data_IF_522885334933
#
_entry.id   IF_522885334933
#
_cell.length_a   1.000
_cell.length_b   1.000
_cell.length_c   1.000
_cell.angle_alpha   90.00
_cell.angle_beta   90.00
_cell.angle_gamma   90.00
#
_symmetry.space_group_name_H-M   'P 1'
#
loop_
_entity.id
_entity.type
_entity.pdbx_description
1 polymer ?
#
# COMPACT_ATOMS: atom_id res chain seq x y z
N UNK A 1 -17.68 -3.19 -6.68
CA UNK A 1 -17.54 -4.46 -7.66
C UNK A 1 -16.82 -5.04 -8.49
N UNK A 2 -15.82 -5.76 -8.94
CA UNK A 2 -15.33 -6.43 -9.31
C UNK A 2 -15.87 -7.66 -10.03
N UNK A 3 -15.89 -7.72 -11.82
CA UNK A 3 -16.26 -8.30 -12.80
C UNK A 3 -14.55 -9.13 -13.48
N UNK A 4 -14.63 -10.78 -13.37
CA UNK A 4 -13.14 -11.21 -13.81
C UNK A 4 -13.55 -12.35 -14.45
N UNK A 5 -13.26 -12.62 -15.75
CA UNK A 5 -13.80 -13.74 -16.28
C UNK A 5 -12.23 -14.33 -17.83
N UNK A 6 -12.29 -15.79 -17.29
CA UNK A 6 -11.59 -16.58 -18.70
C UNK A 6 -11.87 -16.21 -20.08
N UNK A 7 -10.84 -15.05 -20.71
CA UNK A 7 -11.39 -14.72 -21.91
C UNK A 7 -11.19 -15.92 -23.09
N UNK A 8 -9.47 -16.20 -22.66
CA UNK A 8 -8.96 -17.21 -23.35
C UNK A 8 -8.50 -18.51 -23.04
N UNK A 9 -7.75 -19.77 -23.01
CA UNK A 9 -6.94 -20.71 -22.53
C UNK A 9 -5.19 -19.94 -21.88
N UNK A 10 -5.76 -20.04 -20.95
CA UNK A 10 -4.52 -19.33 -19.81
C UNK A 10 -4.82 -17.80 -20.08
N UNK A 11 -5.73 -17.21 -20.41
CA UNK A 11 -5.99 -15.54 -20.39
C UNK A 11 -7.36 -15.40 -19.53
N UNK A 12 -7.24 -14.50 -18.29
CA UNK A 12 -8.06 -13.89 -17.85
C UNK A 12 -8.14 -12.28 -18.07
N UNK A 13 -9.29 -11.89 -17.91
CA UNK A 13 -9.45 -10.24 -17.52
C UNK A 13 -10.39 -9.84 -16.74
N UNK A 14 -9.83 -8.46 -16.02
CA UNK A 14 -10.77 -8.23 -15.13
C UNK A 14 -11.30 -6.90 -15.32
N UNK A 15 -12.71 -6.17 -15.31
CA UNK A 15 -13.61 -5.33 -14.88
C UNK A 15 -13.57 -4.71 -13.58
N UNK A 16 -13.24 -3.74 -13.07
CA UNK A 16 -13.02 -3.13 -11.36
C UNK A 16 -13.96 -1.98 -11.24
N UNK A 17 -14.97 -2.03 -10.92
CA UNK A 17 -15.65 -0.50 -10.66
C UNK A 17 -15.64 -0.27 -9.28
N UNK A 18 -15.15 0.57 -8.47
CA UNK A 18 -15.16 1.15 -7.03
C UNK A 18 -16.00 2.68 -6.65
N UNK A 19 -16.71 2.54 -5.28
CA UNK A 19 -17.10 3.88 -5.34
C UNK A 19 -16.90 4.04 -3.94
N UNK A 20 -16.40 4.96 -3.51
CA UNK A 20 -16.82 5.74 -1.79
C UNK A 20 -18.27 5.87 -1.76
N UNK A 21 -19.12 5.68 -1.00
CA UNK A 21 -20.40 5.98 -0.37
C UNK A 21 -20.30 6.59 0.49
N UNK A 22 -19.32 6.44 1.59
CA UNK A 22 -19.55 6.90 2.80
C UNK A 22 -19.31 8.40 2.65
N UNK A 23 -21.28 9.21 2.99
CA UNK A 23 -21.53 10.65 3.16
C UNK A 23 -21.19 10.67 4.57
N UNK A 24 -21.13 10.14 6.07
CA UNK A 24 -20.99 10.01 6.92
C UNK A 24 -19.63 10.71 7.71
N UNK A 25 -19.39 11.58 7.54
CA UNK A 25 -17.80 12.34 8.08
C UNK A 25 -18.16 13.62 8.40
N UNK A 26 -18.21 13.89 10.11
CA UNK A 26 -18.37 14.81 10.59
C UNK A 26 -17.14 16.27 11.09
N UNK A 27 -15.62 15.23 10.31
CA UNK A 27 -14.89 16.09 9.91
C UNK A 27 -13.77 15.99 9.17
N UNK A 28 -13.40 16.88 8.14
CA UNK A 28 -12.06 17.39 7.41
C UNK A 28 -11.95 16.38 6.35
N UNK A 29 -12.14 17.02 4.94
CA UNK A 29 -11.20 16.43 3.64
C UNK A 29 -11.38 14.85 3.25
N UNK A 30 -13.02 14.87 3.02
CA UNK A 30 -13.17 13.34 2.04
C UNK A 30 -13.40 14.25 1.12
N UNK A 31 -13.03 13.25 -0.46
CA UNK A 31 -13.34 13.88 -1.33
C UNK A 31 -14.00 12.18 -2.32
N UNK A 32 -15.34 11.98 -2.43
CA UNK A 32 -15.76 11.13 -2.66
C UNK A 32 -15.34 10.94 -4.15
N UNK A 33 -14.85 9.41 -4.34
CA UNK A 33 -13.98 8.97 -5.53
C UNK A 33 -14.33 7.75 -5.82
N UNK A 34 -14.71 7.67 -7.37
CA UNK A 34 -15.35 6.97 -8.21
C UNK A 34 -13.62 6.36 -9.27
N UNK A 35 -13.54 4.65 -8.59
CA UNK A 35 -12.77 4.15 -9.55
C UNK A 35 -12.77 3.16 -10.87
N UNK A 36 -12.30 2.92 -12.03
CA UNK A 36 -12.78 1.78 -12.67
C UNK A 36 -11.03 1.23 -13.42
N UNK A 37 -11.27 0.28 -13.07
CA UNK A 37 -10.42 -0.34 -13.65
C UNK A 37 -10.20 -1.96 -14.81
N UNK A 38 -9.48 -1.54 -15.73
CA UNK A 38 -9.29 -2.95 -16.17
C UNK A 38 -8.09 -4.17 -16.33
N UNK A 39 -8.12 -5.23 -15.67
CA UNK A 39 -6.58 -5.81 -15.78
C UNK A 39 -6.73 -6.85 -16.40
N UNK A 40 -6.10 -7.22 -17.20
CA UNK A 40 -5.81 -8.67 -17.51
C UNK A 40 -4.17 -9.19 -17.01
N UNK A 41 -3.83 -10.49 -17.21
CA UNK A 41 -3.06 -11.57 -17.38
C UNK A 41 -3.12 -12.77 -18.05
N UNK A 42 -1.90 -13.48 -18.30
CA UNK A 42 -1.77 -14.67 -19.28
C UNK A 42 -0.84 -15.79 -17.76
N UNK A 43 -1.54 -16.90 -17.73
CA UNK A 43 -0.62 -17.70 -16.80
C UNK A 43 -0.07 -19.08 -17.57
N UNK A 44 1.33 -18.51 -17.88
CA UNK A 44 2.23 -19.36 -18.29
C UNK A 44 2.41 -20.24 -17.57
N UNK A 45 2.64 -20.12 -15.99
CA UNK A 45 3.11 -20.76 -14.90
C UNK A 45 2.87 -20.23 -13.72
N UNK A 46 2.93 -20.90 -12.71
CA UNK A 46 2.57 -20.73 -11.24
C UNK A 46 3.65 -19.61 -11.27
N UNK A 47 5.01 -19.62 -11.32
CA UNK A 47 5.90 -19.05 -11.30
C UNK A 47 6.19 -17.34 -12.57
N UNK A 48 5.42 -17.60 -13.35
CA UNK A 48 5.52 -16.34 -14.55
C UNK A 48 4.61 -16.23 -15.23
N UNK A 49 3.73 -14.85 -14.89
CA UNK A 49 2.60 -14.65 -15.11
C UNK A 49 2.51 -13.44 -15.36
N UNK A 50 2.75 -13.04 -16.74
CA UNK A 50 2.50 -11.59 -17.31
C UNK A 50 1.60 -10.93 -17.03
N UNK A 51 1.76 -9.55 -16.81
CA UNK A 51 0.17 -9.12 -16.42
C UNK A 51 -0.02 -7.86 -17.18
N UNK A 52 -1.05 -6.70 -17.21
CA UNK A 52 -0.79 -5.37 -17.28
C UNK A 52 -2.62 -5.24 -16.56
N UNK A 53 -2.63 -3.68 -16.18
CA UNK A 53 -3.42 -3.12 -15.25
C UNK A 53 -3.65 -1.84 -15.50
N UNK A 54 -4.58 -1.38 -16.12
CA UNK A 54 -4.77 0.18 -16.14
C UNK A 54 -6.36 0.88 -15.57
N UNK A 55 -6.07 1.70 -14.34
CA UNK A 55 -6.88 2.31 -13.23
C UNK A 55 -7.18 3.92 -13.64
N UNK A 56 -8.44 4.03 -13.79
CA UNK A 56 -8.79 5.48 -13.89
C UNK A 56 -9.91 6.02 -11.95
N UNK A 57 -9.38 7.24 -12.20
CA UNK A 57 -10.12 7.84 -10.78
C UNK A 57 -10.92 8.91 -11.59
N UNK A 58 -12.12 8.65 -11.56
CA UNK A 58 -13.01 9.16 -12.74
C UNK A 58 -13.41 11.04 -12.22
N UNK A 59 -12.77 11.87 -10.88
CA UNK A 59 -12.50 12.96 -11.16
C UNK A 59 -10.66 13.92 -10.62
N UNK A 60 -9.87 12.68 -11.06
CA UNK A 60 -8.72 12.90 -10.66
C UNK A 60 -7.47 12.14 -12.05
N UNK A 61 -6.30 11.16 -11.94
CA UNK A 61 -5.79 11.17 -13.17
C UNK A 61 -5.99 9.20 -12.86
N UNK A 62 -5.66 9.10 -14.22
CA UNK A 62 -5.42 7.32 -14.00
C UNK A 62 -4.19 7.02 -14.35
N UNK A 63 -3.68 5.64 -14.10
CA UNK A 63 -2.17 4.48 -13.76
C UNK A 63 -2.44 3.42 -14.38
N UNK A 64 -1.16 3.24 -14.93
CA UNK A 64 -0.68 2.12 -16.05
C UNK A 64 0.35 1.50 -15.08
N UNK A 65 0.23 0.04 -15.22
CA UNK A 65 1.05 -0.92 -14.34
C UNK A 65 1.29 -2.07 -15.78
N UNK A 66 2.35 -2.27 -15.75
CA UNK A 66 2.92 -3.99 -16.60
C UNK A 66 3.93 -4.21 -15.83
N UNK A 67 3.75 -5.55 -16.05
CA UNK A 67 5.45 -6.59 -15.18
C UNK A 67 4.75 -7.85 -15.08
N UNK A 68 5.44 -8.55 -14.16
CA UNK A 68 5.39 -10.27 -14.06
C UNK A 68 5.55 -10.39 -12.74
N UNK A 69 4.21 -11.17 -11.99
CA UNK A 69 4.36 -12.02 -11.26
C UNK A 69 4.32 -13.54 -11.00
N UNK A 70 4.85 -14.41 -10.12
CA UNK A 70 4.52 -15.15 -9.55
C UNK A 70 4.68 -15.44 -8.25
N UNK A 71 4.88 -17.04 -7.88
CA UNK A 71 5.02 -17.39 -6.50
C UNK A 71 5.60 -18.48 -6.90
N UNK A 72 5.71 -19.46 -5.34
CA UNK A 72 6.02 -21.03 -4.92
C UNK A 72 5.74 -20.76 -3.41
N UNK A 73 4.74 -21.53 -3.14
CA UNK A 73 4.06 -21.93 -1.76
C UNK A 73 4.17 -20.76 -0.60
N UNK A 74 5.03 -20.86 -0.35
CA UNK A 74 5.39 -19.22 0.87
C UNK A 74 5.90 -18.22 0.09
N UNK A 75 6.61 -18.49 -0.98
CA UNK A 75 6.67 -17.01 -1.46
C UNK A 75 6.21 -16.43 -2.96
N UNK A 76 5.55 -15.35 -2.83
CA UNK A 76 5.23 -14.48 -4.13
C UNK A 76 6.15 -13.07 -4.35
N UNK A 77 6.50 -12.86 -5.51
CA UNK A 77 6.70 -11.79 -6.33
C UNK A 77 6.55 -10.99 -7.38
N UNK A 78 6.50 -10.10 -6.89
CA UNK A 78 5.96 -8.85 -8.70
C UNK A 78 7.40 -7.88 -8.79
N UNK A 79 7.58 -7.71 -10.59
CA UNK A 79 7.64 -6.81 -10.77
C UNK A 79 7.71 -6.24 -11.76
N UNK A 80 7.24 -4.58 -11.82
CA UNK A 80 6.24 -4.01 -12.85
C UNK A 80 6.99 -2.90 -12.79
N UNK A 81 7.07 -2.25 -14.47
CA UNK A 81 7.12 -0.70 -14.20
C UNK A 81 5.54 -0.32 -14.25
N UNK A 82 5.60 0.98 -13.88
CA UNK A 82 4.34 1.57 -13.78
C UNK A 82 4.33 2.87 -13.88
N UNK A 83 3.50 3.66 -14.37
CA UNK A 83 2.95 4.97 -15.18
C UNK A 83 1.95 5.36 -14.47
N UNK A 84 1.74 6.40 -13.60
CA UNK A 84 1.16 7.33 -12.41
C UNK A 84 0.64 8.69 -13.27
N UNK A 85 -0.38 8.99 -13.78
CA UNK A 85 -1.00 10.19 -14.01
C UNK A 85 -1.12 10.83 -13.23
N UNK A 86 -1.35 12.45 -13.27
CA UNK A 86 -1.15 13.57 -12.44
C UNK A 86 -2.54 13.07 -11.11
N UNK A 87 -2.29 13.64 -10.44
CA UNK A 87 -3.68 13.33 -9.09
C UNK A 87 -3.71 11.38 -9.08
N UNK A 88 -3.04 10.81 -9.84
CA UNK A 88 -3.85 9.88 -9.87
C UNK A 88 -2.82 8.76 -8.54
N UNK A 89 -3.58 7.87 -7.30
CA UNK A 89 -3.04 7.14 -6.46
C UNK A 89 -3.00 6.09 -6.63
N UNK A 90 -1.57 5.63 -6.79
CA UNK A 90 -1.57 3.87 -7.01
C UNK A 90 -1.92 3.36 -5.30
N UNK A 91 -1.98 3.79 -4.43
CA UNK A 91 -2.18 2.84 -3.33
C UNK A 91 -3.85 2.96 -2.65
N UNK A 92 -4.78 3.65 -4.00
CA UNK A 92 -6.02 3.60 -3.36
C UNK A 92 -6.54 1.90 -3.36
N UNK A 93 -5.69 1.10 -4.50
CA UNK A 93 -5.90 -0.44 -4.47
C UNK A 93 -5.51 -1.01 -3.50
N UNK A 94 -4.69 -0.87 -2.40
CA UNK A 94 -3.80 -1.55 -1.59
C UNK A 94 -4.59 -1.70 0.13
N UNK A 95 -4.23 -2.21 0.88
CA UNK A 95 -4.99 -2.76 1.76
C UNK A 95 -4.50 -1.49 2.60
N UNK A 96 -3.70 -0.62 2.53
CA UNK A 96 -3.46 0.87 3.04
C UNK A 96 -4.49 1.43 2.83
N UNK A 97 -5.64 1.50 1.90
CA UNK A 97 -6.38 2.44 1.39
C UNK A 97 -8.05 2.20 2.25
N UNK A 98 -8.04 1.22 2.78
CA UNK A 98 -9.17 0.23 3.61
C UNK A 98 -8.83 1.01 4.73
N UNK A 99 -7.45 0.65 5.54
CA UNK A 99 -6.84 0.87 7.13
C UNK A 99 -6.76 2.81 6.94
N UNK A 100 -6.68 3.41 5.92
CA UNK A 100 -6.07 4.82 6.18
C UNK A 100 -6.26 5.34 4.83
N UNK A 101 -7.81 5.67 4.30
CA UNK A 101 -8.43 6.32 3.07
C UNK A 101 -7.28 7.33 3.00
N UNK A 102 -6.74 7.57 1.38
CA UNK A 102 -5.58 8.54 1.25
C UNK A 102 -6.26 10.20 1.15
N UNK A 103 -5.64 10.73 1.41
CA UNK A 103 -5.72 12.08 1.38
C UNK A 103 -5.36 12.79 0.18
N UNK A 104 -6.64 12.86 -0.57
CA UNK A 104 -6.63 13.03 -1.94
C UNK A 104 -6.15 14.21 -2.61
N UNK A 105 -6.11 15.07 -1.66
CA UNK A 105 -5.71 17.05 -2.29
C UNK A 105 -4.25 17.27 -1.77
N UNK A 106 -3.96 15.96 -1.06
CA UNK A 106 -1.68 16.07 -1.28
C UNK A 106 -1.28 15.44 -2.06
N UNK A 107 -2.13 15.27 -3.50
CA UNK A 107 -1.00 14.55 -4.96
C UNK A 107 -0.54 15.17 -5.59
N UNK A 108 0.65 14.42 -6.31
CA UNK A 108 0.98 14.85 -7.41
C UNK A 108 0.43 15.66 -8.18
N UNK A 109 0.87 16.76 -8.36
CA UNK A 109 0.18 17.31 -9.80
C UNK A 109 0.83 16.94 -11.09
N UNK A 110 1.74 16.23 -11.42
CA UNK A 110 2.51 15.63 -12.47
C UNK A 110 2.54 14.10 -12.69
N UNK A 111 2.35 13.48 -13.60
CA UNK A 111 2.30 11.98 -14.25
C UNK A 111 4.17 11.88 -13.99
N UNK A 112 4.34 10.39 -13.41
CA UNK A 112 5.58 10.10 -13.85
C UNK A 112 5.54 8.64 -13.69
N UNK A 113 6.47 7.80 -14.17
CA UNK A 113 6.68 6.59 -14.10
C UNK A 113 7.87 6.39 -13.66
N UNK A 114 8.11 4.65 -13.50
CA UNK A 114 8.69 3.94 -12.97
C UNK A 114 8.64 2.04 -12.64
N UNK A 115 9.47 1.82 -11.64
CA UNK A 115 10.09 0.68 -10.95
C UNK A 115 9.23 0.17 -9.69
N UNK A 116 8.82 -1.08 -10.03
CA UNK A 116 8.12 -1.91 -8.70
C UNK A 116 8.69 -3.12 -8.28
N UNK A 117 9.22 -2.85 -7.52
CA UNK A 117 9.43 -4.52 -7.08
C UNK A 117 9.05 -4.94 -5.78
N UNK A 118 8.65 -5.99 -5.91
CA UNK A 118 7.77 -6.43 -4.27
C UNK A 118 7.67 -8.00 -4.12
N UNK A 119 7.95 -8.51 -2.90
CA UNK A 119 8.63 -9.90 -2.62
C UNK A 119 7.65 -10.18 -1.41
N UNK A 120 7.15 -10.89 -1.34
CA UNK A 120 6.39 -11.63 -0.39
C UNK A 120 6.48 -12.79 0.78
N UNK A 121 6.30 -13.37 1.55
CA UNK A 121 6.85 -14.62 2.44
C UNK A 121 5.41 -14.86 3.39
N UNK A 122 5.05 -16.21 2.79
CA UNK A 122 3.93 -16.34 3.67
C UNK A 122 4.41 -17.92 4.27
N UNK A 123 4.17 -17.56 5.95
CA UNK A 123 4.34 -19.12 6.35
C UNK A 123 3.48 -19.60 7.32
N UNK A 124 2.72 -20.38 6.61
CA UNK A 124 2.01 -21.34 7.52
C UNK A 124 0.93 -20.75 7.30
N UNK A 125 0.21 -20.05 6.32
CA UNK A 125 -0.98 -18.72 7.45
C UNK A 125 -0.39 -18.09 8.34
N UNK A 126 0.49 -18.08 8.86
CA UNK A 126 0.49 -17.54 10.76
C UNK A 126 1.70 -15.82 10.02
N UNK A 127 2.53 -15.91 9.25
CA UNK A 127 3.43 -14.94 9.29
C UNK A 127 3.64 -14.38 7.82
N UNK A 128 3.00 -13.40 7.58
CA UNK A 128 2.66 -13.09 6.14
C UNK A 128 3.63 -11.40 6.33
N UNK A 129 4.60 -11.72 5.17
CA UNK A 129 6.05 -10.59 5.34
C UNK A 129 5.94 -9.96 3.88
N UNK A 130 5.74 -9.23 3.73
CA UNK A 130 5.87 -8.45 2.36
C UNK A 130 6.50 -7.10 2.30
N UNK A 131 7.77 -7.16 1.71
CA UNK A 131 8.67 -5.86 1.30
C UNK A 131 8.14 -5.59 -0.29
N UNK A 132 8.39 -3.96 -0.62
CA UNK A 132 7.90 -3.56 -1.42
C UNK A 132 9.41 -2.40 -2.17
N UNK A 133 9.69 -2.14 -3.33
CA UNK A 133 10.73 -1.23 -3.34
C UNK A 133 9.96 -0.55 -4.86
N UNK A 134 9.87 0.93 -4.60
CA UNK A 134 9.33 2.01 -5.99
C UNK A 134 10.78 3.18 -6.09
N UNK A 135 10.57 2.59 -7.70
CA UNK A 135 11.81 3.80 -8.07
C UNK A 135 11.16 4.91 -9.03
N UNK A 136 10.89 6.23 -9.04
CA UNK A 136 10.49 7.08 -10.00
C UNK A 136 11.70 8.55 -10.33
N UNK A 137 11.94 7.86 -11.24
CA UNK A 137 13.20 8.78 -11.76
C UNK A 137 12.78 10.30 -12.54
N UNK A 138 11.36 10.08 -12.53
CA UNK A 138 11.34 11.54 -12.82
C UNK A 138 10.46 12.38 -12.07
N UNK A 139 10.03 11.18 -10.98
CA UNK A 139 8.91 11.97 -10.08
C UNK A 139 9.71 13.28 -9.30
N UNK A 140 9.07 14.66 -9.68
CA UNK A 140 9.87 15.45 -8.77
C UNK A 140 8.92 15.95 -7.44
N UNK A 141 9.33 16.37 -6.16
CA UNK A 141 9.09 16.48 -4.89
C UNK A 141 9.85 18.06 -4.74
N UNK A 142 8.60 19.03 -3.79
CA UNK A 142 9.33 19.77 -3.27
C UNK A 142 9.51 19.26 -1.64
N UNK A 143 11.12 20.05 -1.52
CA UNK A 143 11.09 19.77 -0.19
C UNK A 143 11.12 21.24 0.82
N UNK A 144 10.86 21.66 1.43
CA UNK A 144 11.18 23.24 2.16
C UNK A 144 12.15 22.41 3.01
N UNK A 145 13.46 23.61 2.67
CA UNK A 145 14.65 23.62 3.51
C UNK A 145 14.41 25.23 4.03
N UNK A 146 15.65 25.16 5.80
CA UNK A 146 15.59 26.54 5.97
C UNK A 146 16.33 27.78 4.78
N UNK A 147 16.61 27.22 3.76
CA UNK A 147 17.09 28.14 2.47
C UNK A 147 15.94 28.41 1.70
N UNK A 148 15.07 27.78 1.90
CA UNK A 148 14.04 28.39 0.77
C UNK A 148 13.26 26.68 -0.12
N UNK A 149 12.19 26.34 -0.86
CA UNK A 149 11.75 25.47 -1.30
C UNK A 149 12.87 25.31 -2.56
N UNK A 150 13.36 23.90 -2.39
CA UNK A 150 14.01 23.73 -3.75
C UNK A 150 13.22 21.91 -4.49
N UNK A 151 13.58 22.14 -5.63
CA UNK A 151 12.48 21.01 -6.02
C UNK A 151 13.41 19.94 -6.78
N UNK A 152 13.26 18.84 -5.77
CA UNK A 152 14.01 17.30 -6.31
C UNK A 152 13.85 16.44 -7.32
N UNK A 153 14.24 15.60 -7.79
CA UNK A 153 13.85 14.72 -8.94
C UNK A 153 14.63 13.37 -8.50
N UNK A 154 13.49 12.03 -8.42
CA UNK A 154 13.98 11.05 -8.51
C UNK A 154 13.27 10.49 -6.71
N UNK A 155 12.35 9.51 -6.52
CA UNK A 155 11.95 9.10 -5.56
C UNK A 155 12.29 7.88 -5.69
N UNK A 156 12.83 7.26 -4.41
CA UNK A 156 13.32 5.67 -4.21
C UNK A 156 12.33 5.69 -2.55
N UNK A 157 11.49 4.95 -2.68
CA UNK A 157 10.35 4.43 -1.15
C UNK A 157 10.44 3.06 -1.47
N UNK A 158 11.17 2.59 -0.09
CA UNK A 158 11.11 1.12 0.47
C UNK A 158 10.01 0.73 1.34
N UNK A 159 9.40 -0.14 1.69
CA UNK A 159 8.13 -0.18 2.58
C UNK A 159 8.07 -1.50 2.70
N UNK A 160 7.57 -2.04 3.58
CA UNK A 160 7.47 -3.37 4.08
C UNK A 160 6.40 -3.50 5.04
N UNK A 161 5.60 -4.40 5.26
CA UNK A 161 4.00 -4.64 6.10
C UNK A 161 4.82 -6.34 6.44
N UNK A 162 4.42 -6.66 7.95
CA UNK A 162 4.40 -7.88 8.50
C UNK A 162 3.18 -8.29 9.71
N UNK A 163 2.58 -9.06 9.11
CA UNK A 163 1.34 -9.32 9.80
C UNK A 163 1.62 -10.93 10.24
N UNK A 164 1.49 -10.87 11.98
CA UNK A 164 1.17 -12.37 12.28
C UNK A 164 -0.11 -12.32 12.74
N UNK A 165 -1.04 -13.11 11.97
CA UNK A 165 -1.91 -13.93 11.86
C UNK A 165 -2.17 -14.88 13.21
N UNK A 166 -3.45 -15.12 13.40
CA UNK A 166 -4.25 -15.65 14.59
C UNK A 166 -3.69 -16.70 15.51
N UNK A 167 -2.49 -16.83 16.19
CA UNK A 167 -2.05 -17.95 17.13
C UNK A 167 -2.95 -18.39 18.30
N UNK A 168 -3.22 -19.56 17.91
CA UNK A 168 -4.31 -20.39 18.44
C UNK A 168 -3.07 -21.36 19.46
N UNK A 169 -2.86 -20.67 20.90
CA UNK A 169 -1.51 -21.06 21.57
C UNK A 169 -1.95 -22.36 22.29
N UNK A 170 -3.20 -22.68 22.73
CA UNK A 170 -3.17 -24.07 23.67
C UNK A 170 -4.76 -24.55 23.78
N UNK A 171 -4.79 -25.54 23.64
CA UNK A 171 -6.74 -26.26 23.57
C UNK A 171 -7.35 -25.92 24.25
N UNK A 172 -8.12 -25.22 23.99
CA UNK A 172 -9.47 -24.28 24.65
C UNK A 172 -9.48 -22.98 25.09
N UNK A 173 -8.33 -22.50 24.74
CA UNK A 173 -7.83 -20.95 24.88
C UNK A 173 -7.96 -20.42 23.31
N UNK A 174 -8.79 -19.47 23.12
CA UNK A 174 -9.33 -19.00 21.53
C UNK A 174 -8.01 -17.82 22.32
N UNK A 175 -7.08 -17.50 22.05
CA UNK A 175 -6.34 -16.14 22.32
C UNK A 175 -6.44 -15.79 21.22
N UNK A 176 -6.58 -15.11 20.42
CA UNK A 176 -6.34 -14.67 19.26
C UNK A 176 -5.97 -13.39 19.06
N UNK A 177 -4.12 -13.55 19.92
CA UNK A 177 -3.26 -12.20 19.13
C UNK A 177 -3.37 -12.06 17.72
N UNK A 178 -3.22 -10.69 17.49
CA UNK A 178 -2.98 -9.99 15.95
C UNK A 178 -1.66 -9.62 15.87
N UNK A 179 -0.53 -9.89 15.64
CA UNK A 179 0.58 -8.26 15.54
C UNK A 179 0.87 -8.31 14.09
N UNK A 180 0.90 -6.61 14.26
CA UNK A 180 1.61 -5.90 12.74
C UNK A 180 2.38 -4.83 12.83
N UNK A 181 3.22 -4.86 12.33
CA UNK A 181 4.34 -3.89 11.62
C UNK A 181 4.43 -3.40 10.33
N UNK A 182 4.37 -1.69 10.34
CA UNK A 182 4.34 -1.25 8.80
C UNK A 182 6.04 -0.69 8.81
N UNK A 183 6.42 -0.28 7.71
CA UNK A 183 7.44 0.99 7.61
C UNK A 183 7.36 1.24 6.12
N UNK A 184 7.84 2.36 6.53
CA UNK A 184 7.83 3.08 4.75
C UNK A 184 9.30 4.10 4.98
N UNK A 185 10.29 4.04 3.61
CA UNK A 185 11.23 5.13 3.81
C UNK A 185 11.20 5.67 2.37
N UNK A 186 11.12 6.91 2.43
CA UNK A 186 11.03 7.55 1.23
C UNK A 186 12.44 8.34 1.06
N UNK A 187 13.54 8.05 0.33
CA UNK A 187 15.04 8.68 -0.51
C UNK A 187 14.75 9.28 -1.43
N UNK A 188 15.58 10.46 -1.07
CA UNK A 188 14.91 11.22 -2.30
C UNK A 188 16.36 11.84 -3.36
N UNK A 189 16.54 11.71 -4.46
CA UNK A 189 17.95 12.25 -5.06
C UNK A 189 18.01 13.39 -5.39
N UNK A 190 19.17 14.04 -4.62
CA UNK A 190 19.98 14.84 -5.02
C UNK A 190 20.84 15.25 -5.85
N UNK A 191 20.58 15.82 -7.12
CA UNK A 191 21.50 15.47 -8.39
C UNK A 191 23.12 15.94 -7.75
N UNK A 192 23.74 15.64 -7.02
CA UNK A 192 25.29 16.23 -6.65
C UNK A 192 25.49 14.94 -5.32
N UNK A 193 25.55 13.62 -5.26
CA UNK A 193 26.09 12.73 -4.40
C UNK A 193 26.18 12.83 -2.66
N UNK A 194 25.38 13.58 -2.32
CA UNK A 194 25.12 13.63 -0.95
C UNK A 194 23.38 13.06 -0.58
N UNK A 195 23.06 11.42 -0.15
CA UNK A 195 22.29 11.88 0.05
C UNK A 195 22.43 12.01 1.89
N UNK A 196 20.75 12.95 1.83
CA UNK A 196 20.41 13.45 2.85
C UNK A 196 19.33 12.49 3.51
N UNK A 197 19.46 12.52 4.53
CA UNK A 197 19.17 11.43 5.31
C UNK A 197 17.91 12.57 6.23
N UNK A 198 17.03 12.27 5.41
CA UNK A 198 15.79 13.25 5.94
C UNK A 198 15.00 12.01 6.96
N UNK A 199 14.85 12.94 7.95
CA UNK A 199 14.07 11.37 9.15
C UNK A 199 12.44 11.52 8.40
N UNK A 200 12.79 10.86 7.05
CA UNK A 200 11.26 10.43 6.43
C UNK A 200 10.78 9.16 6.05
N UNK A 201 11.18 8.55 7.48
CA UNK A 201 10.96 7.00 8.32
C UNK A 201 9.49 6.75 8.66
N UNK A 202 8.65 6.53 8.13
CA UNK A 202 7.83 5.91 8.84
C UNK A 202 7.60 4.85 9.55
N UNK A 203 7.18 4.16 10.57
CA UNK A 203 6.58 3.14 11.18
C UNK A 203 5.56 3.20 12.09
N UNK A 204 4.81 2.07 11.88
CA UNK A 204 3.82 1.70 12.50
C UNK A 204 3.45 0.59 13.04
N UNK A 205 3.15 0.54 13.93
CA UNK A 205 3.25 -1.54 14.68
C UNK A 205 2.01 -1.37 15.39
N UNK A 206 1.27 -3.18 16.11
CA UNK A 206 0.45 -2.86 16.49
C UNK A 206 0.22 -4.20 16.84
N UNK A 207 -0.41 -4.10 18.31
CA UNK A 207 -1.16 -5.37 18.84
C UNK A 207 -2.01 -5.19 18.96
N UNK A 208 -3.31 -6.41 18.74
CA UNK A 208 -5.05 -6.78 19.11
C UNK A 208 -4.94 -8.13 20.05
N UNK A 209 -5.66 -7.72 21.01
CA UNK A 209 -5.62 -8.37 22.83
C UNK A 209 -7.00 -8.95 22.50
N UNK A 210 -7.80 -10.18 22.30
CA UNK A 210 -9.16 -10.10 22.77
C UNK A 210 -9.30 -10.37 24.16
N UNK A 211 -9.80 -8.84 24.71
CA UNK A 211 -10.20 -8.99 26.25
C UNK A 211 -11.60 -9.51 26.13
N UNK A 212 -12.53 -10.26 25.44
CA UNK A 212 -13.28 -11.00 25.38
C UNK A 212 -14.18 -11.23 23.92
N UNK A 213 -15.09 -11.90 23.71
CA UNK A 213 -15.81 -12.41 22.55
C UNK A 213 -15.99 -11.15 21.96
N UNK A 214 -16.30 -10.02 22.61
CA UNK A 214 -16.98 -9.20 21.80
C UNK A 214 -15.94 -7.80 21.70
N UNK A 215 -14.74 -7.44 22.68
CA UNK A 215 -14.15 -6.80 22.68
C UNK A 215 -12.81 -7.18 22.40
N UNK A 216 -11.94 -6.28 21.49
CA UNK A 216 -10.58 -6.60 21.45
C UNK A 216 -10.17 -5.18 22.29
N UNK A 217 -9.09 -4.93 22.93
CA UNK A 217 -7.71 -4.32 22.86
C UNK A 217 -6.69 -4.06 22.05
N UNK A 218 -6.27 -2.86 21.26
CA UNK A 218 -5.40 -2.34 20.19
C UNK A 218 -4.49 -1.62 20.77
N UNK A 219 -3.36 -1.99 21.01
CA UNK A 219 -2.32 -1.05 21.58
C UNK A 219 -1.43 -0.69 19.88
N UNK A 220 -1.37 0.50 19.43
CA UNK A 220 -1.07 1.09 18.11
C UNK A 220 0.81 1.89 18.77
N UNK A 221 1.49 1.77 17.88
CA UNK A 221 2.88 2.74 17.97
C UNK A 221 3.04 3.44 16.75
N UNK A 222 3.11 4.46 16.52
CA UNK A 222 2.59 5.23 15.17
C UNK A 222 4.45 6.35 15.54
N UNK A 223 5.28 6.42 14.53
CA UNK A 223 6.24 7.63 14.21
C UNK A 223 5.84 7.77 12.90
N UNK A 224 5.47 9.16 13.00
CA UNK A 224 5.60 9.77 11.47
C UNK A 224 6.93 10.39 11.34
N UNK A 225 7.09 11.17 10.21
CA UNK A 225 8.20 11.82 9.69
C UNK A 225 8.31 12.90 10.48
N UNK A 226 9.69 13.82 11.23
CA UNK A 226 9.58 14.75 12.16
C UNK A 226 8.54 15.05 13.43
N UNK A 227 7.86 14.13 13.78
CA UNK A 227 6.74 13.92 14.77
C UNK A 227 7.57 12.61 16.03
N UNK A 228 7.26 13.39 17.34
CA UNK A 228 7.57 12.60 18.08
C UNK A 228 7.05 11.37 18.49
N UNK A 229 7.42 10.64 18.90
CA UNK A 229 7.18 9.06 18.82
C UNK A 229 5.46 9.01 19.94
N UNK A 230 4.43 8.75 19.75
CA UNK A 230 3.38 8.46 19.93
C UNK A 230 2.67 6.63 20.20
N UNK A 231 2.19 6.50 21.87
CA UNK A 231 1.82 5.19 21.71
C UNK A 231 0.16 5.39 21.83
N UNK A 232 -0.53 4.87 20.98
CA UNK A 232 -2.24 5.08 21.30
C UNK A 232 -2.74 3.58 21.64
N UNK A 233 -3.66 3.63 23.06
CA UNK A 233 -4.92 2.83 23.37
C UNK A 233 -5.79 2.99 22.88
N UNK A 234 -6.05 2.33 22.45
CA UNK A 234 -7.84 1.81 21.43
C UNK A 234 -8.42 0.30 21.97
N UNK A 235 -9.78 1.11 22.55
CA UNK A 235 -10.99 -0.29 22.57
C UNK A 235 -11.76 -0.31 21.42
N UNK A 236 -11.70 -1.63 20.44
CA UNK A 236 -12.21 -2.09 19.80
C UNK A 236 -13.82 -3.05 20.19
N UNK A 237 -14.82 -2.36 20.06
CA UNK A 237 -15.98 -3.43 20.04
C UNK A 237 -16.81 -4.04 18.52
N UNK A 238 -16.56 -5.00 19.20
CA UNK A 238 -17.48 -6.03 17.91
C UNK A 238 -18.87 -6.23 18.21
N UNK A 239 -19.96 -5.86 17.32
CA UNK A 239 -21.11 -5.81 17.19
C UNK A 239 -21.53 -7.38 16.29
#
# INVERSE_FOLDING_TARGET
GRYERRVYKGFFGGLTYLTDLDEEIEDSEKIPTSAIGVDGFYELSRLLIPYFEYDMLLDFGNGYETGVRGGVSFLDYKLAYRTVGEEFEPTLYDQFYETRKSNLDLKDSKSYSGYLGQVGLHLFSLVDFQTRYENYPEKETEIVTEAGTEKIKGIETVSGNLNIAEMSFLPGMWSRLQAGASYKQINVDLNDFEWIDTDNTSFYGYVVYPASDSVDLKIEYVKEPGEEKYTTFRTIIRF
#
